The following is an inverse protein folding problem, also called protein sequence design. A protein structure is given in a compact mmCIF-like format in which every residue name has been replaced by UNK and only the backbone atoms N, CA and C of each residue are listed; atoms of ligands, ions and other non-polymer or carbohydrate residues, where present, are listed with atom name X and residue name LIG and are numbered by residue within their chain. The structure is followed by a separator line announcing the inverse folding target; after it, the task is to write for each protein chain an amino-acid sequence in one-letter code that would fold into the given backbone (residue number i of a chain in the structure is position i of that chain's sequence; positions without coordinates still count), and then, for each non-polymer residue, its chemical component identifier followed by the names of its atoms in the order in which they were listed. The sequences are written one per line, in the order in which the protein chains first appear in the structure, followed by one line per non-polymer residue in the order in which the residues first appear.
data_IF_247173130473
#
_entry.id   IF_247173130473
#
_cell.length_a   1.000
_cell.length_b   1.000
_cell.length_c   1.000
_cell.angle_alpha   90.00
_cell.angle_beta   90.00
_cell.angle_gamma   90.00
#
_symmetry.space_group_name_H-M   'P 1'
#
loop_
_entity.id
_entity.type
_entity.pdbx_description
1 polymer ?
#
# COMPACT_ATOMS: atom_id res chain seq x y z
N UNK A 1 8.96 -28.27 -15.93
CA UNK A 1 7.38 -28.73 -15.23
C UNK A 1 6.60 -27.11 -15.41
N UNK A 2 5.40 -27.39 -16.21
CA UNK A 2 4.31 -26.44 -16.57
C UNK A 2 3.44 -26.28 -15.01
N UNK A 3 4.02 -25.00 -14.76
CA UNK A 3 3.26 -24.50 -13.43
C UNK A 3 1.88 -24.17 -13.63
N UNK A 4 0.61 -24.82 -13.05
CA UNK A 4 -0.55 -24.16 -13.03
C UNK A 4 -0.79 -23.00 -13.02
N UNK A 5 -0.27 -22.32 -11.69
CA UNK A 5 -1.02 -21.23 -11.01
C UNK A 5 0.19 -20.50 -12.53
N UNK A 6 1.51 -20.75 -12.98
CA UNK A 6 1.65 -19.47 -13.88
C UNK A 6 1.07 -19.45 -15.12
N UNK A 7 0.46 -20.38 -15.50
CA UNK A 7 -0.40 -20.90 -16.76
C UNK A 7 -1.73 -19.97 -16.77
N UNK A 8 -2.49 -20.00 -15.94
CA UNK A 8 -3.31 -19.16 -15.63
C UNK A 8 -3.15 -18.56 -14.90
N UNK A 9 -1.89 -17.42 -14.67
CA UNK A 9 -1.44 -16.12 -14.39
C UNK A 9 -2.40 -14.73 -15.47
N UNK A 10 -3.30 -14.17 -15.48
CA UNK A 10 -3.02 -13.09 -16.59
C UNK A 10 -1.90 -12.27 -15.42
N UNK A 11 -1.35 -11.44 -17.55
CA UNK A 11 -0.54 -10.41 -17.44
C UNK A 11 -1.38 -9.61 -18.03
N UNK A 12 -0.64 -8.39 -18.52
CA UNK A 12 -1.10 -7.07 -19.38
C UNK A 12 -0.14 -6.36 -19.47
N UNK A 13 0.15 -6.15 -20.72
CA UNK A 13 1.04 -5.10 -21.08
C UNK A 13 0.43 -3.50 -21.87
N UNK A 14 0.94 -2.80 -21.48
CA UNK A 14 1.22 -1.48 -21.99
C UNK A 14 1.96 -1.12 -23.21
N UNK A 15 1.45 -1.00 -24.30
CA UNK A 15 2.83 -0.69 -25.70
C UNK A 15 2.39 0.62 -25.88
N UNK A 16 3.25 1.25 -26.77
CA UNK A 16 3.63 2.12 -27.36
C UNK A 16 2.55 2.86 -27.60
N UNK A 17 1.75 4.31 -27.32
CA UNK A 17 0.83 4.87 -27.71
C UNK A 17 -0.30 4.62 -26.50
N UNK A 18 -0.33 4.51 -25.59
CA UNK A 18 -0.53 3.89 -24.23
C UNK A 18 -1.68 2.28 -25.08
N UNK A 19 -1.50 1.80 -26.02
CA UNK A 19 -2.47 0.58 -26.95
C UNK A 19 -2.11 -0.25 -25.06
N UNK A 20 -3.21 -0.73 -24.82
CA UNK A 20 -3.30 -1.90 -23.41
C UNK A 20 -3.62 -3.04 -23.95
N UNK A 21 -2.82 -4.19 -24.08
CA UNK A 21 -3.54 -5.38 -24.02
C UNK A 21 -3.63 -6.27 -22.80
N UNK A 22 -4.38 -6.67 -22.67
CA UNK A 22 -5.14 -7.60 -21.44
C UNK A 22 -5.37 -9.45 -21.56
N UNK A 23 -5.68 -10.23 -20.49
CA UNK A 23 -5.74 -11.46 -20.97
C UNK A 23 -4.71 -12.13 -21.18
N UNK A 24 -3.52 -11.85 -21.30
CA UNK A 24 -2.34 -12.44 -21.45
C UNK A 24 -2.11 -13.72 -20.43
N UNK A 25 -1.85 -15.01 -21.16
CA UNK A 25 -1.37 -15.77 -20.18
C UNK A 25 -0.12 -16.70 -21.17
N UNK A 26 0.36 -17.56 -20.16
CA UNK A 26 1.66 -18.47 -20.96
C UNK A 26 1.95 -19.75 -19.94
N UNK A 27 2.03 -20.50 -21.20
CA UNK A 27 2.47 -21.72 -20.27
C UNK A 27 3.72 -21.95 -19.64
N UNK A 28 4.52 -21.40 -19.75
CA UNK A 28 5.80 -21.63 -19.33
C UNK A 28 6.39 -20.01 -19.58
N UNK A 29 7.91 -19.68 -18.60
CA UNK A 29 8.68 -18.74 -18.92
C UNK A 29 9.24 -18.11 -20.24
N UNK A 30 9.08 -19.56 -21.16
CA UNK A 30 9.71 -19.61 -22.55
C UNK A 30 9.39 -18.74 -23.50
N UNK A 31 7.47 -18.97 -22.65
CA UNK A 31 6.56 -18.31 -24.13
C UNK A 31 6.24 -17.24 -23.56
N UNK A 32 6.36 -17.10 -22.02
CA UNK A 32 6.40 -15.90 -21.82
C UNK A 32 7.86 -14.21 -22.06
N UNK A 33 8.80 -14.85 -21.91
CA UNK A 33 10.07 -14.53 -22.82
C UNK A 33 10.07 -14.18 -23.92
N UNK A 34 9.36 -15.01 -24.96
CA UNK A 34 9.29 -14.86 -25.98
C UNK A 34 8.50 -13.51 -26.61
N UNK A 35 7.44 -13.46 -26.01
CA UNK A 35 6.16 -12.62 -26.50
C UNK A 35 6.70 -10.84 -25.92
N UNK A 36 7.50 -10.99 -24.56
CA UNK A 36 8.28 -10.09 -24.31
C UNK A 36 9.50 -9.59 -25.35
N UNK A 37 9.92 -10.39 -25.11
CA UNK A 37 11.16 -9.66 -26.31
C UNK A 37 10.43 -9.20 -27.80
N UNK A 38 9.25 -10.12 -28.42
CA UNK A 38 8.62 -9.69 -29.62
C UNK A 38 7.62 -7.99 -29.58
N UNK A 39 7.06 -8.28 -28.01
CA UNK A 39 5.90 -7.56 -28.17
C UNK A 39 6.74 -5.82 -27.38
N UNK A 40 7.92 -6.03 -26.60
CA UNK A 40 8.59 -4.95 -25.91
C UNK A 40 8.38 -4.29 -25.24
N UNK A 41 7.16 -4.24 -23.95
CA UNK A 41 6.30 -3.74 -23.30
C UNK A 41 6.72 -2.26 -22.59
N UNK A 42 5.96 -0.84 -22.54
CA UNK A 42 6.74 -0.38 -21.97
C UNK A 42 6.04 -0.03 -20.32
N UNK A 43 5.23 -1.41 -20.25
CA UNK A 43 4.45 -1.60 -18.82
C UNK A 43 3.91 -3.17 -18.48
N UNK A 44 4.35 -3.47 -17.39
CA UNK A 44 3.92 -5.07 -17.32
C UNK A 44 3.12 -5.24 -16.29
N UNK A 45 1.72 -5.35 -16.61
CA UNK A 45 0.91 -5.88 -14.88
C UNK A 45 0.31 -7.21 -14.76
N UNK A 46 0.53 -7.31 -13.57
CA UNK A 46 0.34 -8.61 -13.19
C UNK A 46 -1.42 -8.87 -12.31
N UNK A 47 -2.52 -8.22 -13.10
CA UNK A 47 -3.66 -7.88 -12.65
C UNK A 47 -5.00 -7.42 -13.65
N UNK A 48 -6.19 -7.78 -12.33
CA UNK A 48 -7.61 -8.17 -12.83
C UNK A 48 -8.14 -7.07 -12.65
N UNK A 49 -8.51 -6.91 -13.95
CA UNK A 49 -10.33 -6.04 -13.98
C UNK A 49 -11.05 -7.44 -13.93
N UNK A 50 -11.83 -8.12 -13.21
CA UNK A 50 -13.37 -8.49 -13.57
C UNK A 50 -13.94 -8.48 -14.63
N UNK A 51 -13.95 -9.63 -15.59
CA UNK A 51 -15.35 -9.48 -16.48
C UNK A 51 -16.21 -10.02 -15.59
N UNK A 52 -17.67 -9.65 -16.08
CA UNK A 52 -18.79 -10.41 -15.86
C UNK A 52 -18.82 -11.25 -16.53
N UNK A 53 -18.52 -13.11 -16.47
CA UNK A 53 -18.43 -14.06 -17.19
C UNK A 53 -18.38 -14.83 -15.97
N UNK A 54 -19.76 -15.73 -15.55
CA UNK A 54 -19.82 -16.85 -14.78
C UNK A 54 -18.73 -18.09 -15.00
N UNK A 55 -17.93 -17.89 -16.04
CA UNK A 55 -17.10 -19.22 -16.09
C UNK A 55 -14.98 -18.66 -16.19
N UNK A 56 -15.22 -17.11 -15.64
CA UNK A 56 -13.41 -16.81 -16.08
C UNK A 56 -13.78 -15.77 -14.35
N UNK A 57 -13.32 -16.40 -13.62
CA UNK A 57 -12.93 -15.33 -12.22
C UNK A 57 -11.34 -15.87 -11.27
N UNK A 58 -11.13 -14.49 -11.01
CA UNK A 58 -9.65 -15.07 -9.74
C UNK A 58 -10.06 -15.82 -8.45
N UNK A 59 -9.13 -16.92 -8.29
CA UNK A 59 -9.14 -17.73 -7.45
C UNK A 59 -8.11 -17.56 -6.95
N UNK A 60 -6.81 -17.22 -7.10
CA UNK A 60 -5.78 -16.55 -6.37
C UNK A 60 -5.16 -15.29 -6.79
N UNK A 61 -4.92 -14.82 -5.81
CA UNK A 61 -4.00 -13.41 -6.28
C UNK A 61 -3.39 -12.83 -4.89
N UNK A 62 -2.17 -12.43 -4.78
CA UNK A 62 -1.49 -12.27 -4.05
C UNK A 62 -2.33 -10.60 -2.99
N UNK A 63 -1.92 -10.30 -1.91
CA UNK A 63 -2.36 -9.32 -1.29
C UNK A 63 -1.54 -8.05 -1.54
N UNK A 64 -1.86 -7.44 -2.61
CA UNK A 64 -1.23 -5.97 -3.09
C UNK A 64 -1.16 -4.58 -2.05
N UNK A 65 -0.35 -3.93 -1.85
CA UNK A 65 -0.53 -2.63 -0.93
C UNK A 65 0.10 -1.77 -2.21
N UNK A 66 -0.85 -0.77 -2.97
CA UNK A 66 -0.28 0.16 -3.10
C UNK A 66 -0.28 1.21 -2.39
N UNK A 67 1.13 1.89 -1.97
CA UNK A 67 1.93 3.42 -0.79
C UNK A 67 2.18 4.43 -1.61
N UNK A 68 0.97 5.29 -2.16
CA UNK A 68 1.84 6.83 -3.06
C UNK A 68 2.01 7.47 -1.96
N UNK A 69 3.24 8.01 -2.16
CA UNK A 69 4.17 9.21 -1.64
C UNK A 69 2.82 10.73 -1.53
N UNK A 70 2.35 10.82 -2.41
CA UNK A 70 1.40 11.79 -2.49
C UNK A 70 0.61 11.78 -1.20
N UNK A 71 -0.26 10.63 -0.95
CA UNK A 71 -0.92 10.65 0.01
C UNK A 71 -0.49 11.42 1.24
N UNK A 72 0.63 11.63 1.50
CA UNK A 72 1.34 11.74 2.59
C UNK A 72 1.94 13.78 1.96
N UNK A 73 1.74 14.37 1.37
CA UNK A 73 2.44 15.51 1.07
C UNK A 73 1.93 16.57 2.17
N UNK A 74 1.08 16.42 2.41
CA UNK A 74 0.62 17.05 3.30
C UNK A 74 0.87 17.22 4.87
N UNK A 75 1.73 16.11 5.43
CA UNK A 75 2.32 15.50 6.51
C UNK A 75 3.76 15.17 6.59
N UNK A 76 4.08 15.52 5.13
CA UNK A 76 5.96 15.07 4.74
C UNK A 76 6.58 16.72 4.65
N UNK A 77 7.62 16.72 4.76
CA UNK A 77 8.74 17.57 4.42
C UNK A 77 10.15 17.34 3.71
N UNK A 78 10.32 15.76 4.00
CA UNK A 78 11.03 14.96 3.74
C UNK A 78 10.25 13.93 2.54
N UNK A 79 11.67 12.58 1.72
CA UNK A 79 11.12 11.59 1.35
C UNK A 79 11.53 9.93 1.69
N UNK A 80 11.30 10.02 2.92
CA UNK A 80 11.41 8.29 3.88
C UNK A 80 10.24 8.15 3.75
N UNK A 81 9.80 6.93 3.24
CA UNK A 81 8.59 6.32 3.27
C UNK A 81 8.70 5.54 4.52
N UNK A 82 7.38 5.52 5.01
CA UNK A 82 7.35 4.39 6.50
C UNK A 82 7.06 3.14 6.24
N UNK A 83 7.68 2.48 5.25
CA UNK A 83 7.55 1.04 4.85
C UNK A 83 7.42 0.12 6.08
N UNK A 84 8.21 0.32 7.03
CA UNK A 84 9.05 -0.25 8.62
C UNK A 84 7.68 -0.47 9.12
N UNK A 85 7.06 0.33 9.10
CA UNK A 85 5.72 0.11 10.32
C UNK A 85 4.80 -0.70 9.39
N UNK A 86 4.63 -0.51 7.85
CA UNK A 86 3.53 -1.31 7.74
C UNK A 86 4.10 -2.61 7.46
N UNK A 87 5.57 -3.16 6.94
CA UNK A 87 5.60 -4.35 7.02
C UNK A 87 5.68 -5.01 8.63
N UNK A 88 6.05 -4.40 9.47
CA UNK A 88 5.95 -4.88 11.21
C UNK A 88 4.38 -4.99 11.75
N UNK A 89 3.64 -4.26 10.67
CA UNK A 89 1.98 -4.80 11.53
C UNK A 89 1.79 -5.85 10.70
N UNK A 90 2.10 -5.94 9.25
CA UNK A 90 1.85 -6.83 8.22
C UNK A 90 1.82 -8.60 8.68
N UNK A 91 3.24 -8.39 9.28
CA UNK A 91 4.01 -9.38 10.14
C UNK A 91 3.60 -9.95 11.45
N UNK A 92 3.74 -8.97 12.58
CA UNK A 92 3.32 -9.06 13.53
C UNK A 92 1.79 -9.31 14.33
N UNK A 93 0.97 -8.82 13.14
CA UNK A 93 -0.42 -9.03 13.52
C UNK A 93 -1.19 -9.99 12.48
N UNK A 94 -0.63 -9.88 11.25
CA UNK A 94 -1.68 -10.76 9.92
C UNK A 94 -0.84 -12.11 10.00
N UNK A 95 0.61 -12.11 10.45
CA UNK A 95 1.61 -13.40 10.61
C UNK A 95 1.88 -13.77 8.88
N UNK A 96 2.24 -12.82 8.30
CA UNK A 96 2.37 -13.23 7.05
C UNK A 96 3.77 -12.84 6.58
N UNK A 97 4.34 -14.00 6.40
CA UNK A 97 5.61 -14.21 6.15
C UNK A 97 6.83 -13.85 4.69
N UNK A 98 5.67 -13.75 3.91
CA UNK A 98 6.63 -14.10 2.46
C UNK A 98 5.97 -12.03 1.73
N UNK A 99 6.53 -11.35 2.24
CA UNK A 99 6.69 -9.88 1.65
C UNK A 99 7.14 -9.44 1.15
N UNK A 100 7.08 -8.94 -0.35
CA UNK A 100 8.01 -8.53 -1.07
C UNK A 100 7.70 -7.10 -1.33
N UNK A 101 8.57 -6.16 -0.82
CA UNK A 101 8.77 -4.86 -1.56
C UNK A 101 9.13 -4.27 -2.73
N UNK A 102 8.38 -3.81 -3.47
CA UNK A 102 8.83 -3.66 -4.66
C UNK A 102 8.77 -1.72 -5.16
N UNK A 103 9.87 -1.23 -5.63
CA UNK A 103 9.62 0.30 -5.91
C UNK A 103 8.88 0.29 -7.21
N UNK A 104 8.06 1.33 -7.45
CA UNK A 104 7.57 1.28 -8.57
C UNK A 104 7.68 1.80 -9.74
N UNK A 105 8.98 2.39 -9.53
CA UNK A 105 9.61 3.19 -10.93
C UNK A 105 9.61 5.02 -10.41
N UNK A 106 8.76 5.42 -9.90
CA UNK A 106 8.77 6.71 -9.34
C UNK A 106 8.46 6.85 -7.81
N UNK A 107 7.49 7.13 -6.99
CA UNK A 107 7.24 7.70 -5.58
C UNK A 107 6.07 6.43 -5.37
N UNK A 108 5.96 5.45 -5.69
CA UNK A 108 4.98 4.27 -5.20
C UNK A 108 6.16 3.22 -4.64
N UNK A 109 5.60 2.43 -3.17
CA UNK A 109 6.10 1.02 -2.94
C UNK A 109 5.25 0.48 -3.20
N UNK A 110 5.31 -0.79 -3.71
CA UNK A 110 3.74 -1.63 -3.67
C UNK A 110 4.41 -3.30 -2.68
N UNK A 111 3.81 -3.51 -1.91
CA UNK A 111 3.91 -4.46 -1.05
C UNK A 111 3.14 -5.96 -1.37
N UNK A 112 3.50 -6.68 -2.03
CA UNK A 112 3.08 -8.07 -2.51
C UNK A 112 3.56 -9.01 -1.37
N UNK A 113 1.89 -9.67 -0.79
CA UNK A 113 2.16 -10.39 0.23
C UNK A 113 1.54 -11.98 -0.39
N UNK A 114 2.57 -12.49 -0.34
CA UNK A 114 2.54 -14.07 -1.28
C UNK A 114 2.61 -15.45 -0.58
N UNK A 115 2.06 -15.09 0.77
CA UNK A 115 1.83 -16.27 1.43
C UNK A 115 0.57 -17.22 0.91
N UNK A 116 0.44 -18.38 1.19
CA UNK A 116 -0.86 -18.76 0.47
C UNK A 116 -2.11 -18.65 0.75
N UNK A 117 -2.31 -18.36 2.58
CA UNK A 117 -3.50 -18.09 2.84
C UNK A 117 -3.39 -16.56 2.70
N UNK A 118 -2.70 -15.37 2.00
CA UNK A 118 -2.78 -14.53 1.55
C UNK A 118 -3.45 -14.59 -0.14
N UNK A 119 -3.15 -15.53 -0.34
CA UNK A 119 -3.37 -15.40 -1.72
C UNK A 119 -4.74 -16.13 -2.39
N UNK A 120 -5.02 -16.79 -1.09
CA UNK A 120 -6.43 -17.48 -1.24
C UNK A 120 -7.89 -16.73 -0.46
N UNK A 121 -7.25 -15.48 0.23
CA UNK A 121 -8.38 -14.65 0.90
C UNK A 121 -9.16 -13.91 -0.11
N UNK A 122 -10.19 -14.40 0.03
CA UNK A 122 -11.85 -13.28 -0.51
C UNK A 122 -12.03 -11.85 -0.70
N UNK A 123 -12.55 -10.93 -1.86
CA UNK A 123 -12.61 -9.83 -1.67
C UNK A 123 -13.41 -9.19 -0.35
N UNK A 124 -13.72 -9.60 0.42
CA UNK A 124 -14.92 -9.51 1.22
C UNK A 124 -13.43 -8.69 3.18
N UNK A 125 -12.67 -10.09 2.89
CA UNK A 125 -11.78 -10.52 4.14
C UNK A 125 -10.32 -9.41 3.69
N UNK A 126 -9.95 -8.61 2.16
CA UNK A 126 -8.62 -7.81 1.88
C UNK A 126 -9.48 -6.52 2.52
N UNK A 127 -10.92 -6.84 2.02
CA UNK A 127 -11.64 -5.21 2.31
C UNK A 127 -11.18 -5.22 4.24
N UNK A 128 -11.88 -6.29 4.39
CA UNK A 128 -11.88 -6.15 6.25
C UNK A 128 -10.14 -5.70 6.64
N UNK A 129 -9.53 -6.38 6.14
CA UNK A 129 -7.61 -6.36 6.44
C UNK A 129 -7.69 -4.65 5.95
N UNK A 130 -7.86 -4.35 4.83
CA UNK A 130 -7.72 -2.56 4.69
C UNK A 130 -8.56 -1.58 5.63
N UNK A 131 -9.70 -2.06 6.00
CA UNK A 131 -10.23 -1.35 6.84
C UNK A 131 -9.94 -1.12 8.39
N UNK A 132 -9.26 -3.06 8.52
CA UNK A 132 -8.98 -2.69 10.08
C UNK A 132 -7.16 -1.72 9.98
N UNK A 133 -6.52 -1.89 8.78
CA UNK A 133 -5.19 -0.76 8.39
C UNK A 133 -5.37 0.53 8.74
N UNK A 134 -6.94 1.12 8.16
CA UNK A 134 -6.81 2.33 7.96
C UNK A 134 -7.27 3.01 9.34
N UNK A 135 -6.97 4.59 9.62
CA UNK A 135 -6.97 5.04 11.07
C UNK A 135 -7.47 6.07 10.27
N UNK A 136 -7.80 6.76 8.87
CA UNK A 136 -8.20 7.66 8.81
C UNK A 136 -9.59 7.72 8.43
N UNK A 137 -10.08 8.93 9.33
CA UNK A 137 -11.59 8.61 10.14
C UNK A 137 -12.42 9.82 8.86
N UNK A 138 -11.68 11.20 8.79
CA UNK A 138 -11.97 12.06 8.06
C UNK A 138 -11.26 12.06 6.18
N UNK A 139 -12.00 12.77 5.28
CA UNK A 139 -11.46 12.87 3.98
C UNK A 139 -10.54 13.62 3.55
N UNK A 140 -9.81 13.79 2.87
CA UNK A 140 -8.78 13.89 2.18
C UNK A 140 -8.22 15.36 2.18
N UNK A 141 -9.72 16.73 2.43
CA UNK A 141 -9.33 17.67 2.48
C UNK A 141 -9.62 18.34 3.93
N UNK A 142 -9.60 17.41 4.69
CA UNK A 142 -9.67 17.68 6.14
C UNK A 142 -8.41 17.85 6.75
N UNK A 143 -8.18 18.97 7.63
CA UNK A 143 -6.79 19.21 8.32
C UNK A 143 -7.04 18.11 9.16
N UNK A 144 -7.87 17.98 10.59
CA UNK A 144 -8.03 16.99 10.99
C UNK A 144 -8.41 16.07 10.42
N UNK A 145 -7.43 14.65 10.13
CA UNK A 145 -7.84 13.22 9.03
C UNK A 145 -7.97 12.06 9.90
N UNK A 146 -7.57 11.99 11.12
CA UNK A 146 -7.73 10.97 12.67
C UNK A 146 -8.89 11.68 13.48
N UNK A 147 -9.46 11.21 13.96
CA UNK A 147 -9.97 11.12 14.97
C UNK A 147 -10.09 10.26 16.14
N UNK A 148 -9.65 9.97 17.10
CA UNK A 148 -9.46 8.32 17.91
C UNK A 148 -10.35 8.64 19.11
N UNK A 149 -11.22 7.35 19.70
CA UNK A 149 -12.11 7.41 20.47
C UNK A 149 -10.95 6.89 21.84
N UNK A 150 -11.44 7.33 22.89
CA UNK A 150 -11.01 6.38 23.92
C UNK A 150 -12.51 5.18 24.51
N UNK A 151 -11.65 4.35 25.34
CA UNK A 151 -10.56 3.67 25.28
C UNK A 151 -10.03 3.27 23.60
N UNK A 152 -9.08 3.06 23.32
CA UNK A 152 -8.30 3.09 21.74
C UNK A 152 -8.63 1.50 21.63
N UNK A 153 -9.07 1.15 20.06
CA UNK A 153 -8.99 -0.60 20.06
C UNK A 153 -7.54 -0.90 20.16
N UNK A 154 -7.72 -2.23 20.60
CA UNK A 154 -6.13 -2.86 20.39
C UNK A 154 -5.33 -3.39 19.41
N UNK A 155 -6.34 -2.69 17.98
CA UNK A 155 -5.11 -2.98 16.67
C UNK A 155 -4.52 -1.23 16.92
N UNK A 156 -5.11 -0.31 17.26
CA UNK A 156 -4.30 0.91 17.44
C UNK A 156 -3.65 1.45 18.45
N UNK A 157 -3.75 0.71 19.83
CA UNK A 157 -2.87 0.69 20.28
C UNK A 157 -1.35 -0.25 20.16
N UNK A 158 -1.37 -1.38 19.80
CA UNK A 158 -0.22 -2.03 19.07
C UNK A 158 0.34 -0.70 18.48
N UNK A 159 -0.17 -0.34 17.03
CA UNK A 159 -0.16 0.70 15.83
C UNK A 159 0.36 1.44 16.44
N UNK A 160 -0.01 2.35 17.25
CA UNK A 160 0.67 3.54 18.54
C UNK A 160 2.42 2.71 18.90
N UNK A 161 2.70 1.57 19.32
CA UNK A 161 3.79 1.32 19.65
C UNK A 161 4.97 1.27 18.89
N UNK A 162 4.45 0.90 17.88
CA UNK A 162 5.49 0.44 16.76
C UNK A 162 5.75 2.13 15.89
N UNK A 163 4.38 2.95 15.76
CA UNK A 163 4.81 4.25 15.32
C UNK A 163 5.68 5.45 16.64
N UNK A 164 5.23 5.44 18.01
CA UNK A 164 6.19 5.42 18.73
C UNK A 164 7.28 5.04 18.45
N UNK A 165 8.05 4.08 18.37
CA UNK A 165 9.56 3.52 18.59
C UNK A 165 9.91 4.09 17.00
N UNK A 166 9.18 4.52 15.94
CA UNK A 166 9.98 5.55 14.78
C UNK A 166 9.81 6.61 14.94
N UNK A 167 8.98 7.74 15.95
CA UNK A 167 8.51 9.27 15.72
C UNK A 167 9.46 10.01 16.15
N UNK A 168 10.59 9.35 16.84
CA UNK A 168 11.70 10.28 17.44
C UNK A 168 12.50 10.62 16.07
N UNK A 169 13.15 9.59 15.79
CA UNK A 169 13.93 9.45 14.47
C UNK A 169 13.43 10.05 13.17
N UNK A 170 12.25 9.39 12.62
CA UNK A 170 11.30 10.04 11.51
C UNK A 170 10.62 11.24 11.81
N UNK A 171 10.03 11.30 12.63
CA UNK A 171 9.13 12.98 12.83
C UNK A 171 9.98 14.13 13.01
N UNK A 172 10.58 13.97 14.38
CA UNK A 172 11.69 15.18 14.56
C UNK A 172 12.35 15.72 13.95
N UNK A 173 13.57 13.84 13.48
CA UNK A 173 14.73 14.70 13.18
C UNK A 173 14.78 14.68 11.94
N UNK A 174 14.06 13.91 10.61
CA UNK A 174 13.98 13.54 9.71
C UNK A 174 12.62 14.85 9.12
N UNK A 175 11.70 14.81 9.66
CA UNK A 175 10.91 15.12 9.17
C UNK A 175 11.46 17.14 9.59
N UNK A 176 11.55 17.18 10.93
CA UNK A 176 10.90 18.44 11.63
C UNK A 176 10.05 19.40 11.46
N UNK A 177 8.88 18.37 12.19
CA UNK A 177 7.75 18.94 11.89
C UNK A 177 7.73 20.13 12.88
N UNK A 178 8.33 20.88 13.25
CA UNK A 178 8.56 22.08 14.36
C UNK A 178 9.69 22.84 14.08
N UNK A 179 10.20 22.73 12.85
CA UNK A 179 11.01 23.53 12.50
C UNK A 179 11.08 25.00 12.75
N UNK A 180 9.70 25.72 12.35
CA UNK A 180 9.47 26.93 11.95
C UNK A 180 7.56 27.30 12.46
N UNK A 181 7.17 28.71 12.61
CA UNK A 181 6.02 28.80 12.56
C UNK A 181 5.26 27.78 11.85
N UNK A 182 5.10 28.11 10.98
CA UNK A 182 4.38 27.26 9.82
C UNK A 182 3.65 25.68 10.11
N UNK A 183 4.93 25.58 9.94
CA UNK A 183 5.04 23.96 10.49
C UNK A 183 3.94 23.35 12.08
N UNK A 184 4.40 24.46 12.88
CA UNK A 184 3.99 24.48 14.75
C UNK A 184 2.88 24.60 14.34
N UNK A 185 2.21 25.79 13.67
CA UNK A 185 0.33 26.21 13.70
C UNK A 185 -0.16 25.15 12.95
N UNK A 186 0.77 24.19 12.27
CA UNK A 186 -0.34 23.23 11.47
C UNK A 186 -0.14 21.86 12.44
N UNK A 187 0.74 21.45 13.24
CA UNK A 187 0.45 20.74 14.42
C UNK A 187 -0.15 21.31 15.38
N UNK A 188 -0.44 22.52 16.31
CA UNK A 188 -0.98 23.09 17.38
C UNK A 188 -2.81 22.59 16.49
N UNK A 189 -3.12 23.11 15.45
CA UNK A 189 -4.31 22.38 14.86
C UNK A 189 -4.72 21.03 14.64
N UNK A 190 -4.24 20.01 15.13
CA UNK A 190 -4.43 18.90 15.24
C UNK A 190 -4.86 18.71 16.87
N UNK A 191 -4.17 19.69 17.94
CA UNK A 191 -3.83 19.56 19.16
C UNK A 191 -5.76 19.80 19.69
N UNK A 192 -6.64 19.09 20.45
CA UNK A 192 -8.00 19.16 20.43
C UNK A 192 -7.94 20.27 22.32
N UNK A 193 -6.85 21.32 22.28
CA UNK A 193 -7.33 21.94 23.34
C UNK A 193 -6.53 23.31 22.54
N UNK A 194 -7.99 24.28 23.10
CA UNK A 194 -8.16 25.47 22.11
C UNK A 194 -7.23 26.58 23.20
N UNK A 195 -6.86 26.46 24.45
CA UNK A 195 -6.34 27.13 25.20
C UNK A 195 -4.40 26.88 25.12
N UNK A 196 -3.91 26.29 24.13
CA UNK A 196 -2.63 26.20 23.73
C UNK A 196 -2.53 27.19 23.21
N UNK A 197 -2.03 28.40 23.36
CA UNK A 197 -1.85 29.72 22.62
C UNK A 197 -0.02 29.87 22.52
N UNK A 198 -0.14 30.21 21.13
CA UNK A 198 1.43 30.81 20.77
C UNK A 198 1.72 32.32 21.16
N UNK A 199 2.63 32.52 21.90
CA UNK A 199 2.94 34.00 22.22
C UNK A 199 4.51 34.10 21.65
#
# INVERSE_FOLDING_TARGET
ATCPQFAQREFSFTLENDVYRRYLSFSNHIEFEKELIKMCPEKIDKDHKILSAAQFYPIKHELVFDIDMTDYDHVRFCCRFPMEIIDRVLHQYFGFEHRLWIYSGRRRVHCWVCDQTARELQSSIRQVIVEHLTAITNGKDSTKRVTLYSPLHPSLQRAREIVLSEFGGYACLEQDFLIDDQRIERFIRLVPDDNILFE
#
